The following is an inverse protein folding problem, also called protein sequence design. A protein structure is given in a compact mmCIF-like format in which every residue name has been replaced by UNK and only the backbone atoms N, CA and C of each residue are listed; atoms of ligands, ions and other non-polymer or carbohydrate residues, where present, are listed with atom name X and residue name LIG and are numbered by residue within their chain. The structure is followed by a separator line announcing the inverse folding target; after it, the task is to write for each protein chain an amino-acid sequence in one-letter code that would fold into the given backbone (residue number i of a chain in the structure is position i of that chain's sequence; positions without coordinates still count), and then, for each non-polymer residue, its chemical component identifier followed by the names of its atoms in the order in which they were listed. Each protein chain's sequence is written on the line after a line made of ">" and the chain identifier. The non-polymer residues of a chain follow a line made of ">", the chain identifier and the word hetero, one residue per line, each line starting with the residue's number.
data_IF_243101050685
#
_entry.id   IF_243101050685
#
_cell.length_a   1.000
_cell.length_b   1.000
_cell.length_c   1.000
_cell.angle_alpha   90.00
_cell.angle_beta   90.00
_cell.angle_gamma   90.00
#
_symmetry.space_group_name_H-M   'P 1'
#
loop_
_entity.id
_entity.type
_entity.pdbx_description
1 polymer ?
#
# COMPACT_ATOMS: atom_id res chain seq x y z
N UNK A 1 -9.89 -13.21 14.79
CA UNK A 1 -8.92 -14.23 13.61
C UNK A 1 -8.52 -15.39 14.73
N UNK A 2 -9.06 -15.64 15.56
CA UNK A 2 -8.49 -16.67 16.76
C UNK A 2 -8.69 -18.12 15.77
N UNK A 3 -7.78 -19.02 14.99
CA UNK A 3 -7.49 -19.88 14.98
C UNK A 3 -7.06 -19.60 12.73
N UNK A 4 -7.01 -17.99 12.72
CA UNK A 4 -6.46 -17.87 11.49
C UNK A 4 -4.51 -18.14 11.12
N UNK A 5 -4.35 -18.62 10.25
CA UNK A 5 -2.74 -18.78 9.92
C UNK A 5 -2.18 -17.31 9.76
N UNK A 6 -2.98 -16.19 8.88
CA UNK A 6 -2.42 -15.09 8.28
C UNK A 6 -3.53 -14.19 8.25
N UNK A 7 -4.32 -12.63 8.71
CA UNK A 7 -4.31 -11.97 8.91
C UNK A 7 -4.16 -10.87 7.15
N UNK A 8 -5.42 -10.85 6.64
CA UNK A 8 -5.19 -9.94 5.75
C UNK A 8 -6.10 -9.04 6.16
N UNK A 9 -5.73 -7.40 5.73
CA UNK A 9 -5.92 -6.11 5.76
C UNK A 9 -5.94 -5.38 4.76
N UNK A 10 -7.50 -5.52 4.25
CA UNK A 10 -7.65 -3.61 2.75
C UNK A 10 -7.66 -2.57 3.89
N UNK A 11 -6.93 -1.54 3.45
CA UNK A 11 -7.44 -0.11 3.99
C UNK A 11 -7.04 0.93 2.38
N UNK A 12 -6.59 2.03 2.66
CA UNK A 12 -7.00 2.83 1.57
C UNK A 12 -7.54 4.20 1.46
N UNK A 13 -7.72 4.97 0.21
CA UNK A 13 -8.38 5.91 0.16
C UNK A 13 -10.06 5.64 -0.13
N UNK A 14 -10.50 6.72 0.26
CA UNK A 14 -12.33 6.67 -0.42
C UNK A 14 -12.24 7.19 -1.49
N UNK A 15 -13.01 6.91 -1.83
CA UNK A 15 -13.14 7.78 -3.57
C UNK A 15 -13.63 8.92 -3.62
N UNK A 16 -12.73 9.57 -4.69
CA UNK A 16 -12.63 11.22 -4.54
C UNK A 16 -12.30 11.72 -6.26
N UNK A 17 -12.63 12.95 -7.18
CA UNK A 17 -12.67 12.72 -8.17
C UNK A 17 -11.72 14.55 -8.16
N UNK A 18 -11.28 14.81 -8.81
CA UNK A 18 -10.30 16.57 -9.46
C UNK A 18 -9.78 16.86 -8.02
N UNK A 19 -10.55 18.15 -8.00
CA UNK A 19 -9.99 19.24 -6.63
C UNK A 19 -10.48 18.25 -5.29
N UNK A 20 -11.73 17.36 -4.85
CA UNK A 20 -11.89 16.40 -3.97
C UNK A 20 -10.92 15.90 -3.43
N UNK A 21 -9.93 15.74 -4.26
CA UNK A 21 -8.50 14.89 -4.13
C UNK A 21 -7.42 15.69 -3.22
N UNK A 22 -7.37 16.55 -3.02
CA UNK A 22 -6.68 17.05 -3.00
C UNK A 22 -6.73 17.54 -1.48
N UNK A 23 -5.19 16.90 -0.60
CA UNK A 23 -4.72 16.40 0.87
C UNK A 23 -3.51 17.51 1.15
N UNK A 24 -3.48 17.86 2.06
CA UNK A 24 -2.68 18.60 2.59
C UNK A 24 -1.40 17.35 3.43
N UNK A 25 -2.06 16.17 3.27
CA UNK A 25 -1.32 14.92 4.00
C UNK A 25 -1.72 13.88 3.55
N UNK A 26 -0.61 12.93 2.81
CA UNK A 26 -0.81 11.58 2.14
C UNK A 26 -0.89 10.39 3.12
N UNK A 27 -1.00 10.79 4.72
CA UNK A 27 -0.76 9.85 5.73
C UNK A 27 -1.91 8.74 6.12
N UNK A 28 -1.46 7.80 6.40
CA UNK A 28 -2.95 6.61 6.21
C UNK A 28 -3.77 7.19 7.53
N UNK A 29 -5.30 7.10 7.09
CA UNK A 29 -6.41 7.26 8.53
C UNK A 29 -6.14 6.55 9.71
N UNK A 30 -6.63 6.92 10.61
CA UNK A 30 -6.22 6.49 12.16
C UNK A 30 -7.02 5.57 11.82
N UNK A 31 -8.65 5.29 11.26
CA UNK A 31 -9.12 3.97 11.19
C UNK A 31 -8.72 2.81 10.77
N UNK A 32 -7.61 3.00 9.78
CA UNK A 32 -6.84 2.19 8.74
C UNK A 32 -5.55 1.82 9.58
N UNK A 33 -5.37 2.17 10.20
CA UNK A 33 -4.21 1.85 11.30
C UNK A 33 -4.63 0.92 12.33
N UNK A 34 -6.04 1.36 13.15
CA UNK A 34 -6.75 0.94 13.78
C UNK A 34 -7.23 -0.40 13.37
N UNK A 35 -7.16 -0.79 12.00
CA UNK A 35 -7.53 -1.70 10.99
C UNK A 35 -6.82 -2.41 11.08
N UNK A 36 -5.39 -2.53 10.81
CA UNK A 36 -4.22 -3.20 11.19
C UNK A 36 -4.12 -3.73 12.36
N UNK A 37 -4.06 -2.67 13.55
CA UNK A 37 -3.40 -2.88 14.70
C UNK A 37 -4.76 -4.15 15.51
N UNK A 38 -6.04 -3.96 15.15
CA UNK A 38 -7.10 -4.83 15.40
C UNK A 38 -6.49 -6.52 14.58
N UNK A 39 -6.18 -6.36 14.10
CA UNK A 39 -5.49 -8.36 13.40
C UNK A 39 -4.05 -8.43 13.63
N UNK A 40 -3.51 -7.57 14.36
CA UNK A 40 -2.17 -7.38 14.82
C UNK A 40 -2.27 -7.92 16.00
N UNK A 41 -3.02 -7.54 16.63
CA UNK A 41 -3.75 -8.33 18.38
C UNK A 41 -4.11 -9.75 18.16
N UNK A 42 -4.35 -10.10 16.80
CA UNK A 42 -4.47 -11.66 16.75
C UNK A 42 -2.91 -12.32 16.81
N UNK A 43 -2.10 -11.63 17.37
CA UNK A 43 -0.75 -12.31 17.37
C UNK A 43 -0.22 -13.56 15.67
N UNK A 44 -1.30 -13.15 14.56
CA UNK A 44 -0.91 -13.69 13.23
C UNK A 44 -0.35 -12.30 12.10
N UNK A 45 0.58 -13.03 11.74
CA UNK A 45 1.33 -12.46 10.63
C UNK A 45 0.00 -11.32 9.69
N UNK A 46 0.68 -10.23 9.19
CA UNK A 46 -0.24 -9.49 9.09
C UNK A 46 0.04 -8.47 7.43
N UNK A 47 -0.66 -9.41 6.36
CA UNK A 47 -0.25 -8.63 5.02
C UNK A 47 -1.37 -7.50 4.76
N UNK A 48 -1.11 -6.30 4.34
CA UNK A 48 -1.94 -5.27 3.91
C UNK A 48 -2.22 -5.14 2.49
N UNK A 49 -2.96 -4.53 2.01
CA UNK A 49 -3.56 -4.28 0.74
C UNK A 49 -4.22 -2.94 0.39
N UNK A 50 -3.00 -1.58 -0.10
CA UNK A 50 -3.22 -0.68 0.13
C UNK A 50 -4.28 -0.77 -1.32
N UNK A 51 -5.12 -0.34 -1.46
CA UNK A 51 -6.42 0.78 -2.57
C UNK A 51 -6.23 2.19 -2.45
N UNK A 52 -5.73 2.90 -3.66
CA UNK A 52 -5.27 4.30 -3.66
C UNK A 52 -5.03 4.73 -4.83
N UNK A 53 -5.53 5.90 -5.24
CA UNK A 53 -5.26 6.44 -6.48
C UNK A 53 -3.64 6.82 -6.69
N UNK A 54 -2.84 6.66 -5.60
CA UNK A 54 -1.41 7.32 -5.10
C UNK A 54 -0.84 6.92 -4.22
N UNK A 55 -0.07 6.90 -4.49
CA UNK A 55 1.42 6.51 -3.20
C UNK A 55 1.01 7.64 -2.12
N UNK A 56 0.91 6.54 -0.92
CA UNK A 56 0.46 7.10 0.67
C UNK A 56 1.52 6.90 1.27
N UNK A 57 1.91 7.48 2.80
CA UNK A 57 2.80 7.41 3.41
C UNK A 57 2.93 6.59 4.80
N UNK A 58 3.73 5.54 4.07
CA UNK A 58 3.61 4.13 5.03
C UNK A 58 4.75 4.36 5.00
N UNK A 59 5.92 4.79 5.27
CA UNK A 59 7.37 4.28 6.04
C UNK A 59 7.53 3.69 7.04
N UNK A 60 6.89 4.89 8.00
CA UNK A 60 6.39 4.17 9.94
C UNK A 60 6.03 2.68 9.99
N UNK A 61 5.14 2.55 8.93
CA UNK A 61 4.12 0.93 9.36
C UNK A 61 4.84 -0.05 8.50
N UNK A 62 6.02 -0.33 7.55
CA UNK A 62 6.32 -1.01 6.74
C UNK A 62 7.19 -1.97 7.66
N UNK A 63 7.84 -1.78 8.31
CA UNK A 63 8.34 -3.23 9.87
C UNK A 63 7.16 -3.61 10.38
N UNK A 64 5.87 -3.24 10.22
CA UNK A 64 5.00 -4.07 11.07
C UNK A 64 4.39 -4.99 10.28
N UNK A 65 4.51 -5.17 8.81
CA UNK A 65 3.61 -5.59 8.16
C UNK A 65 4.41 -7.15 7.37
N UNK A 66 3.86 -7.99 7.52
CA UNK A 66 4.32 -9.37 6.92
C UNK A 66 4.32 -9.32 4.87
N UNK A 67 3.75 -8.42 4.51
CA UNK A 67 3.48 -8.53 3.09
C UNK A 67 3.05 -7.12 3.00
N UNK A 68 3.17 -6.23 1.80
CA UNK A 68 2.32 -5.05 1.27
C UNK A 68 1.68 -5.26 -0.17
N UNK A 69 0.63 -4.84 -0.61
CA UNK A 69 0.10 -5.21 -2.33
C UNK A 69 -0.50 -3.89 -2.34
N UNK A 70 0.56 -2.87 -3.11
CA UNK A 70 -0.37 -1.69 -3.73
C UNK A 70 -1.30 -2.13 -4.78
N UNK A 71 -2.28 -2.71 -4.54
CA UNK A 71 -4.07 -2.75 -5.56
C UNK A 71 -3.98 -1.92 -6.02
N UNK A 72 -3.69 0.07 -6.15
CA UNK A 72 -4.75 0.49 -6.97
C UNK A 72 -5.67 1.39 -6.99
N UNK A 73 -6.47 1.22 -7.46
CA UNK A 73 -7.78 1.19 -7.87
C UNK A 73 -8.54 0.57 -8.78
N UNK A 74 -8.62 -0.75 -8.37
CA UNK A 74 -8.47 -1.89 -9.64
C UNK A 74 -10.00 -2.50 -10.09
N UNK A 75 -11.08 -1.70 -9.99
CA UNK A 75 -12.13 -1.92 -10.36
C UNK A 75 -12.93 -2.98 -9.86
N UNK A 76 -13.69 -3.16 -10.85
CA UNK A 76 -14.68 -4.44 -10.33
C UNK A 76 -13.69 -5.77 -10.59
N UNK A 77 -13.03 -6.34 -10.67
CA UNK A 77 -12.65 -7.96 -10.62
C UNK A 77 -11.75 -7.79 -9.80
N UNK A 78 -11.88 -7.57 -8.48
CA UNK A 78 -11.13 -8.02 -7.25
C UNK A 78 -10.67 -9.10 -6.78
N UNK A 79 -11.37 -9.99 -7.64
CA UNK A 79 -10.47 -11.58 -7.62
C UNK A 79 -9.17 -11.46 -8.58
N UNK A 80 -8.53 -10.39 -9.27
CA UNK A 80 -7.15 -10.31 -9.40
C UNK A 80 -6.41 -10.47 -8.52
N UNK A 81 -6.96 -9.17 -7.47
CA UNK A 81 -6.24 -9.39 -6.30
C UNK A 81 -5.51 -10.38 -5.62
N UNK A 82 -7.37 -11.53 -5.34
CA UNK A 82 -6.93 -12.83 -4.64
C UNK A 82 -6.19 -14.06 -5.80
N UNK A 83 -6.04 -14.05 -7.02
CA UNK A 83 -5.29 -14.53 -7.84
C UNK A 83 -3.54 -14.86 -7.55
N UNK A 84 -3.64 -13.57 -7.19
CA UNK A 84 -2.14 -13.12 -7.22
C UNK A 84 -1.62 -13.25 -5.68
N UNK A 85 -2.44 -12.93 -4.71
CA UNK A 85 -2.36 -13.63 -3.19
C UNK A 85 -1.92 -14.96 -2.94
N UNK A 86 -2.77 -15.62 -3.38
CA UNK A 86 -2.66 -17.24 -3.20
C UNK A 86 -1.82 -17.90 -4.28
N UNK A 87 -1.11 -17.37 -5.19
CA UNK A 87 -0.06 -17.48 -5.77
C UNK A 87 -0.47 -18.28 -7.69
N UNK A 88 -1.70 -18.10 -7.49
CA UNK A 88 -2.37 -18.46 -8.91
C UNK A 88 -1.40 -17.54 -10.61
N UNK A 89 -0.98 -16.21 -10.12
CA UNK A 89 -0.28 -16.22 -10.98
C UNK A 89 1.48 -14.88 -10.02
N UNK A 90 2.09 -14.93 -10.64
CA UNK A 90 3.46 -14.20 -10.40
C UNK A 90 3.33 -12.83 -10.32
N UNK A 91 3.18 -12.04 -8.90
CA UNK A 91 3.12 -10.15 -9.50
C UNK A 91 4.55 -9.74 -10.25
N UNK A 92 4.04 -9.52 -11.26
CA UNK A 92 5.11 -8.42 -12.72
C UNK A 92 4.68 -6.93 -12.37
N UNK A 93 3.59 -6.40 -11.68
CA UNK A 93 3.67 -5.25 -11.60
C UNK A 93 4.82 -4.06 -11.27
N UNK A 94 5.19 -2.99 -11.53
CA UNK A 94 6.48 -2.26 -11.21
C UNK A 94 6.03 -0.82 -11.14
N UNK A 95 6.40 -0.27 -10.29
CA UNK A 95 5.56 1.16 -9.95
C UNK A 95 6.31 2.32 -10.77
N UNK A 96 5.21 2.71 -11.73
CA UNK A 96 5.13 3.67 -12.71
C UNK A 96 5.47 5.05 -12.07
N UNK A 97 5.51 5.43 -10.62
CA UNK A 97 5.28 6.41 -9.59
C UNK A 97 6.50 6.31 -8.71
N UNK A 98 7.32 6.93 -8.54
CA UNK A 98 8.00 7.38 -7.09
C UNK A 98 7.52 7.03 -5.92
N UNK A 99 7.69 6.29 -4.64
CA UNK A 99 6.91 6.27 -3.50
C UNK A 99 7.64 6.76 -2.59
N UNK A 100 7.29 8.25 -2.42
CA UNK A 100 7.92 9.02 -1.29
C UNK A 100 7.98 8.06 0.11
N UNK A 101 8.83 8.74 1.21
CA UNK A 101 9.13 8.49 2.68
C UNK A 101 8.59 9.36 3.44
N UNK A 102 8.43 10.21 3.03
CA UNK A 102 7.47 11.29 3.71
C UNK A 102 6.84 12.39 2.96
N UNK A 103 6.13 13.19 3.55
CA UNK A 103 5.45 14.25 2.96
C UNK A 103 6.48 15.30 2.88
N UNK A 104 7.58 15.83 3.26
CA UNK A 104 8.29 16.44 2.58
C UNK A 104 9.47 16.49 1.37
N UNK A 105 9.34 15.06 0.90
CA UNK A 105 9.42 14.74 -0.36
C UNK A 105 8.86 15.16 -1.32
N UNK A 106 8.16 15.57 -1.03
CA UNK A 106 6.49 15.53 -2.46
C UNK A 106 7.08 17.17 -2.97
N UNK A 107 7.38 17.81 -4.16
CA UNK A 107 7.13 16.16 -5.09
C UNK A 107 8.64 15.68 -5.01
N UNK A 108 8.63 13.89 -5.54
CA UNK A 108 9.48 13.61 -6.01
C UNK A 108 9.63 12.62 -6.93
N UNK A 109 10.72 12.92 -7.68
CA UNK A 109 10.06 12.25 -9.13
C UNK A 109 11.33 11.52 -9.75
N UNK A 110 11.49 10.29 -10.61
CA UNK A 110 12.54 9.64 -11.45
C UNK A 110 13.25 10.74 -12.16
N UNK A 111 15.06 10.42 -11.65
CA UNK A 111 15.65 11.71 -12.43
C UNK A 111 16.32 12.86 -11.34
N UNK A 112 15.44 13.06 -10.46
CA UNK A 112 15.86 14.19 -9.56
C UNK A 112 17.23 14.09 -9.14
N UNK A 113 17.83 15.13 -8.84
CA UNK A 113 19.22 15.24 -8.09
C UNK A 113 19.47 14.23 -7.32
N UNK A 114 18.61 14.95 -6.30
CA UNK A 114 18.07 14.03 -4.83
C UNK A 114 16.93 13.34 -5.05
N UNK A 115 17.20 12.54 -5.75
CA UNK A 115 16.00 10.86 -5.71
C UNK A 115 16.40 10.34 -4.50
N UNK A 116 15.70 9.98 -3.53
CA UNK A 116 16.10 8.76 -2.67
C UNK A 116 14.75 8.57 -2.14
N UNK A 117 13.51 7.94 -2.94
CA UNK A 117 12.76 7.34 -2.14
C UNK A 117 12.46 6.39 -2.03
N UNK A 118 10.67 6.10 -0.78
CA UNK A 118 10.81 4.81 -0.18
C UNK A 118 10.96 3.69 -1.17
N UNK A 119 10.46 3.55 -2.38
CA UNK A 119 10.24 2.43 -3.50
C UNK A 119 10.76 3.23 -4.87
N UNK A 120 11.85 2.79 -5.45
CA UNK A 120 11.99 3.55 -6.63
C UNK A 120 11.14 3.48 -7.59
N UNK A 121 11.24 4.64 -8.68
CA UNK A 121 10.44 4.17 -9.69
C UNK A 121 10.92 2.45 -10.80
N UNK A 122 10.17 1.50 -11.04
CA UNK A 122 10.27 0.44 -11.38
C UNK A 122 10.61 -0.74 -10.10
N UNK A 123 10.37 -0.18 -8.61
CA UNK A 123 10.15 -1.03 -8.21
C UNK A 123 8.85 -1.82 -8.27
N UNK A 124 9.18 -3.38 -7.59
CA UNK A 124 8.70 -4.14 -7.68
C UNK A 124 8.99 -5.60 -7.15
N UNK A 125 8.41 -6.01 -6.10
CA UNK A 125 8.84 -7.62 -5.88
C UNK A 125 8.14 -8.91 -6.68
N UNK A 126 8.35 -10.26 -6.27
CA UNK A 126 8.52 -11.33 -7.34
C UNK A 126 8.18 -12.07 -6.86
N UNK A 127 7.46 -13.36 -6.42
CA UNK A 127 7.75 -14.97 -5.60
C UNK A 127 8.97 -15.36 -6.55
#
# INVERSE_FOLDING_TARGET
>A
AKGADVGIVVIGETPYAEMEGDRESLALDKKDLAAIDRIKKAGVPVVVIIVSGRPLIIADELDKWAGLIAAWLPGSEGKGVTDVIFGDYNPTGRLSVSWPRSMEQIPINFGDSDYDPLFEYGFGLSY
#
